data_IF_222382780210
#
_entry.id   IF_222382780210
#
_cell.length_a   1.000
_cell.length_b   1.000
_cell.length_c   1.000
_cell.angle_alpha   90.00
_cell.angle_beta   90.00
_cell.angle_gamma   90.00
#
_symmetry.space_group_name_H-M   'P 1'
#
loop_
_entity.id
_entity.type
_entity.pdbx_description
1 polymer ?
#
# COMPACT_ATOMS: atom_id res chain seq x y z
N UNK A 1 -27.30 1.71 4.23
CA UNK A 1 -26.10 2.03 5.18
C UNK A 1 -25.36 1.22 5.11
N UNK A 2 -24.98 0.50 5.82
CA UNK A 2 -23.86 -0.61 5.56
C UNK A 2 -23.69 -1.51 4.20
N UNK A 3 -24.76 -1.48 3.94
CA UNK A 3 -24.29 -2.07 2.31
C UNK A 3 -23.16 -0.82 1.36
N UNK A 4 -23.55 0.29 1.39
CA UNK A 4 -23.14 1.03 0.37
C UNK A 4 -21.70 1.05 1.34
N UNK A 5 -21.47 0.95 2.60
CA UNK A 5 -19.54 1.38 2.97
C UNK A 5 -18.87 -0.26 2.86
N UNK A 6 -19.60 -1.09 2.94
CA UNK A 6 -18.96 -2.80 2.42
C UNK A 6 -18.56 -2.73 1.11
N UNK A 7 -19.48 -1.88 0.37
CA UNK A 7 -18.89 -1.85 -1.32
C UNK A 7 -17.84 -0.79 -1.06
N UNK A 8 -18.33 0.53 -0.63
CA UNK A 8 -17.04 1.29 -1.19
C UNK A 8 -15.41 0.97 -0.23
N UNK A 9 -15.86 0.46 0.60
CA UNK A 9 -14.56 -0.19 1.46
C UNK A 9 -13.92 -1.43 0.56
N UNK A 10 -14.74 -2.36 -0.01
CA UNK A 10 -14.08 -3.52 -0.98
C UNK A 10 -13.61 -2.25 -2.30
N UNK A 11 -14.36 -1.69 -3.13
CA UNK A 11 -13.68 -1.07 -4.01
C UNK A 11 -12.33 -0.03 -3.99
N UNK A 12 -12.13 0.46 -2.65
CA UNK A 12 -11.10 1.36 -2.68
C UNK A 12 -10.12 0.65 -2.07
N UNK A 13 -10.54 -0.41 -1.22
CA UNK A 13 -9.38 -0.83 -1.09
C UNK A 13 -8.84 -2.04 -1.76
N UNK A 14 -9.58 -2.75 -2.92
CA UNK A 14 -9.18 -3.51 -4.19
C UNK A 14 -8.62 -2.75 -5.35
N UNK A 15 -8.60 -1.41 -5.61
CA UNK A 15 -7.71 -0.37 -6.39
C UNK A 15 -6.78 -0.41 -5.65
N UNK A 16 -6.81 0.02 -4.37
CA UNK A 16 -5.40 -0.18 -3.69
C UNK A 16 -4.73 -0.83 -4.04
N UNK A 17 -5.08 -2.54 -3.61
CA UNK A 17 -3.95 -3.69 -3.59
C UNK A 17 -3.55 -3.72 -5.04
N UNK A 18 -4.58 -3.23 -5.86
CA UNK A 18 -3.93 -3.76 -7.73
C UNK A 18 -3.51 -2.83 -8.17
N UNK A 19 -3.22 -1.60 -7.51
CA UNK A 19 -2.60 -0.85 -8.06
C UNK A 19 -0.78 -0.82 -7.26
N UNK A 20 -0.66 -1.59 -5.74
CA UNK A 20 0.64 -1.88 -5.53
C UNK A 20 0.78 -3.19 -6.14
N UNK A 21 0.07 -4.03 -6.61
CA UNK A 21 0.86 -5.40 -7.25
C UNK A 21 0.50 -4.77 -8.62
N UNK A 22 0.18 -4.12 -9.45
CA UNK A 22 0.75 -3.94 -10.50
C UNK A 22 1.89 -2.99 -10.47
N UNK A 23 2.29 -2.10 -9.70
CA UNK A 23 3.83 -1.31 -9.73
C UNK A 23 4.81 -2.29 -8.89
N UNK A 24 4.33 -3.48 -7.92
CA UNK A 24 5.27 -4.75 -7.68
C UNK A 24 5.56 -6.00 -9.13
N UNK A 25 4.83 -6.02 -9.75
CA UNK A 25 4.98 -7.22 -10.86
C UNK A 25 5.10 -6.66 -12.12
N UNK A 26 4.74 -5.52 -12.64
CA UNK A 26 4.87 -5.28 -13.93
C UNK A 26 5.52 -3.41 -14.12
N UNK A 27 5.70 -2.30 -13.00
CA UNK A 27 6.25 -0.94 -13.31
C UNK A 27 7.94 -1.46 -12.61
N UNK A 28 8.20 -1.85 -11.64
CA UNK A 28 9.08 -2.15 -11.15
C UNK A 28 10.02 -2.94 -12.07
N UNK A 29 9.96 -4.20 -12.59
CA UNK A 29 10.36 -4.68 -13.76
C UNK A 29 11.12 -4.48 -15.05
N UNK A 30 9.84 -3.52 -15.50
CA UNK A 30 9.84 -2.51 -16.25
C UNK A 30 11.00 -1.38 -16.32
N UNK A 31 11.55 -1.00 -14.97
CA UNK A 31 11.88 0.36 -14.83
C UNK A 31 13.43 -0.60 -14.78
N UNK A 32 13.73 -1.59 -14.22
CA UNK A 32 15.09 -2.38 -13.64
C UNK A 32 15.73 -2.45 -15.63
N UNK A 33 14.97 -2.76 -16.16
CA UNK A 33 15.38 -3.41 -17.65
C UNK A 33 15.53 -1.62 -18.74
N UNK A 34 15.46 -0.54 -17.99
CA UNK A 34 16.02 0.39 -18.66
C UNK A 34 17.50 0.85 -18.50
N UNK A 35 18.26 1.59 -19.51
CA UNK A 35 19.39 2.37 -19.10
C UNK A 35 19.37 2.97 -17.93
N UNK A 36 20.72 2.74 -17.02
CA UNK A 36 20.61 3.84 -16.01
C UNK A 36 20.14 5.58 -15.89
N UNK A 37 21.08 6.04 -16.91
CA UNK A 37 19.86 7.11 -17.24
C UNK A 37 18.61 7.93 -17.33
N UNK A 38 17.24 6.20 -17.78
CA UNK A 38 16.32 7.05 -18.02
C UNK A 38 15.68 6.22 -17.08
N UNK A 39 15.97 4.89 -16.05
CA UNK A 39 15.76 4.49 -15.18
C UNK A 39 15.19 5.68 -13.74
N UNK A 40 16.41 6.33 -13.39
CA UNK A 40 16.77 6.82 -12.26
C UNK A 40 15.55 8.17 -12.59
N UNK A 41 15.61 8.97 -12.88
CA UNK A 41 14.54 9.45 -13.57
C UNK A 41 12.91 9.36 -13.17
N UNK A 42 12.90 8.62 -13.79
CA UNK A 42 11.54 7.41 -14.00
C UNK A 42 11.12 7.46 -12.65
N UNK A 43 11.86 6.15 -12.03
CA UNK A 43 12.19 6.06 -10.77
C UNK A 43 11.71 7.25 -9.82
N UNK A 44 12.21 8.06 -9.74
CA UNK A 44 12.33 9.16 -9.15
C UNK A 44 11.34 10.13 -9.15
N UNK A 45 10.25 10.26 -10.62
CA UNK A 45 9.38 10.76 -10.54
C UNK A 45 7.63 10.12 -9.89
N UNK A 46 8.00 8.45 -10.67
CA UNK A 46 7.05 7.80 -9.83
C UNK A 46 7.19 7.81 -8.19
N UNK A 47 8.21 7.67 -7.76
CA UNK A 47 8.06 7.49 -6.36
C UNK A 47 7.98 8.88 -5.49
N UNK A 48 7.98 10.30 -6.39
CA UNK A 48 7.39 11.56 -5.79
C UNK A 48 5.75 11.26 -6.17
N UNK A 49 5.56 11.10 -7.14
CA UNK A 49 3.66 10.88 -7.20
C UNK A 49 2.94 9.84 -6.23
N UNK A 50 3.64 8.91 -6.04
CA UNK A 50 3.08 7.79 -5.71
C UNK A 50 3.31 8.26 -3.82
N UNK A 51 4.58 8.85 -3.34
CA UNK A 51 5.03 9.34 -2.32
C UNK A 51 3.58 10.39 -1.83
N UNK A 52 3.07 10.87 -2.84
CA UNK A 52 1.79 11.77 -2.39
C UNK A 52 0.72 11.54 -2.58
N UNK A 53 0.31 10.44 -3.45
CA UNK A 53 -1.23 10.32 -3.04
C UNK A 53 -1.50 8.75 -2.52
N UNK A 54 -0.88 8.02 -2.14
CA UNK A 54 -0.56 6.69 -1.10
C UNK A 54 -1.07 6.91 0.18
N UNK A 55 -0.52 7.55 0.65
CA UNK A 55 -0.67 8.18 2.23
C UNK A 55 -2.24 8.49 2.27
N UNK A 56 -2.64 8.97 1.64
CA UNK A 56 -4.21 9.29 1.25
C UNK A 56 -4.80 8.39 1.48
N UNK A 57 -4.64 7.18 0.44
CA UNK A 57 -5.40 6.69 -0.07
C UNK A 57 -5.57 5.20 1.06
N UNK A 58 -4.18 4.98 1.88
CA UNK A 58 -4.16 3.92 3.30
C UNK A 58 -4.59 4.55 4.28
N UNK A 59 -4.87 6.10 4.84
CA UNK A 59 -5.54 6.57 5.21
C UNK A 59 -7.45 6.05 5.25
N UNK A 60 -7.59 6.63 3.97
CA UNK A 60 -8.70 6.23 3.45
C UNK A 60 -9.49 4.47 3.82
N UNK A 61 -8.63 3.46 3.73
CA UNK A 61 -8.61 2.33 3.60
C UNK A 61 -9.43 1.99 4.82
N UNK A 62 -7.87 2.13 5.74
CA UNK A 62 -8.19 2.23 6.97
C UNK A 62 -9.33 2.79 8.11
N UNK A 63 -9.51 3.67 7.48
CA UNK A 63 -11.06 4.16 8.24
C UNK A 63 -11.75 3.78 7.85
N UNK A 64 -12.72 3.23 6.60
CA UNK A 64 -13.33 2.32 6.15
C UNK A 64 -13.37 1.50 6.72
N UNK A 65 -12.33 0.47 6.80
CA UNK A 65 -12.54 -0.54 7.52
C UNK A 65 -12.50 -0.22 9.05
N UNK A 66 -12.12 0.11 9.55
CA UNK A 66 -12.07 0.97 11.34
C UNK A 66 -13.66 1.15 11.40
N UNK A 67 -14.50 1.94 10.39
CA UNK A 67 -15.90 2.67 10.33
C UNK A 67 -16.36 0.95 10.75
N UNK A 68 -16.15 -0.02 9.41
CA UNK A 68 -17.15 -1.17 9.55
C UNK A 68 -16.71 -1.72 10.90
N UNK A 69 -16.19 -2.03 11.37
CA UNK A 69 -15.30 -3.05 12.76
C UNK A 69 -16.08 -2.11 13.50
N UNK A 70 -16.49 -0.70 13.74
CA UNK A 70 -16.96 -0.09 15.47
C UNK A 70 -18.52 -0.13 15.07
N UNK A 71 -19.49 0.06 13.82
CA UNK A 71 -20.70 -0.16 13.49
C UNK A 71 -20.64 -1.45 13.40
N UNK A 72 -20.31 -2.39 13.72
CA UNK A 72 -20.86 -3.99 13.04
C UNK A 72 -20.30 -4.39 14.75
N UNK A 73 -19.55 -3.69 15.48
CA UNK A 73 -19.61 -4.07 17.00
C UNK A 73 -20.89 -3.25 17.63
N UNK A 74 -21.19 -2.22 17.69
CA UNK A 74 -22.14 -1.08 18.42
C UNK A 74 -23.52 -2.51 17.68
N UNK A 75 -23.46 -2.36 16.87
CA UNK A 75 -25.21 -3.04 16.30
C UNK A 75 -25.10 -4.89 16.94
N UNK A 76 -24.02 -5.27 16.98
CA UNK A 76 -24.07 -6.63 17.28
C UNK A 76 -23.66 -7.44 18.63
N UNK A 77 -22.83 -6.75 19.17
CA UNK A 77 -22.19 -6.37 20.79
C UNK A 77 -21.06 -7.32 20.32
N UNK A 78 -20.68 -8.26 19.50
CA UNK A 78 -19.77 -9.12 18.70
C UNK A 78 -18.36 -8.51 18.21
N UNK A 79 -17.06 -8.70 18.28
CA UNK A 79 -15.87 -7.81 17.29
C UNK A 79 -16.58 -9.15 16.14
N UNK A 80 -16.12 -7.77 15.12
CA UNK A 80 -16.34 -9.19 13.36
C UNK A 80 -14.95 -8.53 13.55
N UNK A 81 -14.48 -10.15 13.80
CA UNK A 81 -12.87 -10.71 14.32
C UNK A 81 -12.19 -10.40 12.51
N UNK A 82 -13.04 -10.33 11.13
CA UNK A 82 -12.43 -10.71 9.94
C UNK A 82 -11.92 -9.14 9.44
N UNK A 83 -12.74 -8.65 9.82
CA UNK A 83 -13.23 -7.03 9.33
C UNK A 83 -11.84 -6.37 10.50
N UNK A 84 -12.36 -6.50 11.34
CA UNK A 84 -10.78 -6.61 12.32
C UNK A 84 -9.64 -6.96 12.23
N UNK A 85 -9.46 -7.68 12.25
CA UNK A 85 -8.18 -8.71 11.62
C UNK A 85 -7.56 -7.80 10.59
N UNK A 86 -8.44 -7.16 9.62
CA UNK A 86 -8.12 -6.72 8.33
C UNK A 86 -7.54 -5.05 8.45
N UNK A 87 -8.39 -4.41 9.36
CA UNK A 87 -7.89 -3.25 9.79
C UNK A 87 -6.80 -2.92 10.80
N UNK A 88 -6.47 -3.91 11.35
CA UNK A 88 -4.96 -4.21 11.94
C UNK A 88 -4.00 -4.02 10.61
N UNK A 89 -4.05 -5.28 10.13
CA UNK A 89 -3.09 -5.58 9.04
C UNK A 89 -2.53 -4.12 8.34
N UNK A 90 -3.93 -3.53 7.56
CA UNK A 90 -3.83 -1.96 7.50
C UNK A 90 -2.78 -1.28 8.02
N UNK A 91 -3.14 -1.09 9.52
CA UNK A 91 -2.33 -0.53 10.21
C UNK A 91 -0.98 -0.78 10.17
N UNK A 92 -0.97 -2.01 10.28
CA UNK A 92 0.59 -2.49 10.07
C UNK A 92 1.31 -2.06 8.93
N UNK A 93 0.33 -2.71 8.27
CA UNK A 93 1.13 -2.26 6.56
C UNK A 93 1.37 -0.40 6.51
N UNK A 94 0.65 0.02 7.03
CA UNK A 94 0.86 1.80 7.25
C UNK A 94 2.42 1.93 7.78
N UNK A 95 2.42 1.11 8.98
CA UNK A 95 3.24 1.78 9.95
C UNK A 95 4.69 1.07 9.24
N UNK A 96 4.77 -0.36 8.99
CA UNK A 96 5.75 -0.61 8.32
C UNK A 96 6.32 -0.32 6.88
N UNK A 97 4.97 0.70 6.27
CA UNK A 97 5.66 1.61 5.28
C UNK A 97 6.35 2.93 5.43
N UNK A 98 5.84 3.17 6.69
CA UNK A 98 6.49 4.70 6.77
C UNK A 98 7.92 4.29 7.98
N UNK A 99 8.08 3.57 8.34
CA UNK A 99 9.37 2.92 8.77
C UNK A 99 10.35 2.45 8.38
N UNK A 100 9.86 2.05 6.88
CA UNK A 100 10.77 1.14 6.26
C UNK A 100 10.75 1.83 4.87
N UNK A 101 9.92 1.85 4.19
CA UNK A 101 9.87 2.30 2.76
C UNK A 101 9.99 3.44 2.33
N UNK A 102 9.17 4.12 3.24
CA UNK A 102 9.11 6.29 3.44
C UNK A 102 11.09 6.68 3.36
N UNK A 103 11.73 6.50 4.15
CA UNK A 103 12.86 6.66 4.17
C UNK A 103 13.74 6.52 3.08
N UNK A 104 13.65 5.35 2.35
CA UNK A 104 14.23 5.21 1.18
C UNK A 104 13.70 5.92 0.14
N UNK A 105 12.24 5.79 -0.19
CA UNK A 105 11.37 6.36 -1.46
C UNK A 105 12.19 8.04 -1.00
N UNK A 106 12.16 8.90 -0.23
CA UNK A 106 12.21 10.38 -0.20
C UNK A 106 13.96 10.51 -0.74
N UNK A 107 14.46 9.30 -0.19
CA UNK A 107 16.21 9.31 -0.91
C UNK A 107 16.38 9.01 -2.19
N UNK A 108 15.52 8.43 -2.79
CA UNK A 108 15.39 7.97 -4.36
C UNK A 108 14.51 9.54 -5.01
N UNK A 109 13.91 10.36 -4.40
CA UNK A 109 13.41 11.59 -4.64
C UNK A 109 14.56 12.13 -4.76
N UNK A 110 14.81 12.40 -3.46
CA UNK A 110 16.53 13.28 -3.71
C UNK A 110 17.74 13.29 -4.78
N UNK A 111 17.51 12.21 -5.64
CA UNK A 111 18.57 11.76 -6.62
C UNK A 111 18.01 12.40 -8.10
N UNK A 112 16.83 12.96 -8.29
CA UNK A 112 16.89 13.86 -8.96
C UNK A 112 17.75 15.15 -9.58
N UNK A 113 17.70 15.80 -7.96
CA UNK A 113 18.35 17.07 -7.70
C UNK A 113 19.88 16.68 -7.32
N UNK A 114 20.57 15.84 -7.13
CA UNK A 114 22.31 15.58 -6.41
C UNK A 114 22.26 14.33 -7.91
N UNK A 115 23.63 13.93 -7.58
CA UNK A 115 24.38 13.13 -8.21
C UNK A 115 24.08 11.94 -7.02
N UNK A 116 23.33 10.79 -7.94
CA UNK A 116 22.97 9.60 -7.46
C UNK A 116 24.34 8.95 -6.62
N UNK A 117 24.06 8.30 -5.66
CA UNK A 117 25.26 7.41 -4.64
C UNK A 117 25.88 6.07 -5.94
N UNK A 118 26.70 5.86 -6.05
CA UNK A 118 27.48 4.62 -6.46
C UNK A 118 26.81 3.44 -6.53
N UNK A 119 26.12 2.89 -5.14
CA UNK A 119 25.05 2.00 -5.18
C UNK A 119 23.80 2.17 -5.04
N UNK A 120 23.17 3.17 -5.58
CA UNK A 120 21.64 3.69 -6.04
C UNK A 120 21.02 2.08 -6.28
N UNK A 121 21.41 1.74 -7.15
CA UNK A 121 20.43 0.16 -7.54
C UNK A 121 20.47 -0.87 -5.89
N UNK A 122 21.54 -0.62 -5.23
CA UNK A 122 21.47 -1.57 -3.62
C UNK A 122 20.50 -0.82 -2.89
N UNK A 123 20.14 0.34 -3.12
CA UNK A 123 18.74 1.17 -2.06
C UNK A 123 17.61 0.78 -3.24
N UNK A 124 17.45 0.62 -4.64
CA UNK A 124 16.25 0.34 -5.45
C UNK A 124 15.76 -0.83 -5.24
N UNK A 125 16.43 -1.74 -5.79
CA UNK A 125 16.52 -3.20 -4.65
C UNK A 125 16.14 -3.58 -3.77
N UNK A 126 16.61 -3.21 -2.98
CA UNK A 126 15.91 -3.14 -1.18
C UNK A 126 14.45 -2.91 -1.49
N UNK A 127 14.39 -1.58 -1.60
CA UNK A 127 13.14 -0.86 -2.08
C UNK A 127 11.85 -1.69 -2.31
N UNK A 128 12.20 -2.40 -3.37
CA UNK A 128 11.34 -3.28 -4.12
C UNK A 128 11.26 -4.62 -3.50
N UNK A 129 12.38 -5.10 -2.87
CA UNK A 129 11.81 -6.24 -2.00
C UNK A 129 11.06 -5.94 -1.13
N UNK A 130 11.31 -5.05 -0.53
CA UNK A 130 10.25 -4.49 0.97
C UNK A 130 9.13 -3.97 0.33
N UNK A 131 8.40 -3.74 -0.79
CA UNK A 131 7.81 -3.22 -1.48
C UNK A 131 6.80 -4.97 -1.74
N UNK A 132 7.57 -5.22 -1.88
CA UNK A 132 6.69 -7.02 -2.68
C UNK A 132 6.29 -7.48 -1.12
N UNK A 133 6.74 -7.70 -0.23
CA UNK A 133 6.36 -7.81 0.94
C UNK A 133 5.14 -6.97 1.40
N UNK A 134 5.30 -5.60 1.10
CA UNK A 134 4.23 -4.73 1.89
C UNK A 134 2.92 -5.22 0.85
N UNK A 135 3.14 -5.69 -0.26
CA UNK A 135 2.05 -5.83 -1.25
C UNK A 135 1.29 -7.51 -0.71
N UNK A 136 2.07 -8.25 -0.06
CA UNK A 136 1.66 -9.57 0.41
C UNK A 136 0.53 -9.04 1.38
N UNK A 137 1.29 -8.28 2.28
CA UNK A 137 0.29 -8.60 3.85
C UNK A 137 -0.75 -7.25 3.19
N UNK A 138 -0.71 -6.25 2.06
CA UNK A 138 -2.06 -5.69 1.53
C UNK A 138 -3.08 -6.58 1.03
N UNK A 139 -2.44 -7.72 0.70
CA UNK A 139 -3.43 -8.62 0.02
C UNK A 139 -4.02 -9.45 0.60
N UNK A 140 -3.51 -10.19 2.14
CA UNK A 140 -3.87 -10.61 3.11
C UNK A 140 -5.02 -10.00 3.70
N UNK A 141 -5.27 -8.68 4.01
CA UNK A 141 -5.49 -7.53 4.83
C UNK A 141 -7.04 -7.47 4.08
N UNK A 142 -6.74 -7.42 2.50
CA UNK A 142 -8.36 -7.04 1.65
C UNK A 142 -8.78 -8.48 1.78
N UNK A 143 -8.14 -9.77 1.59
CA UNK A 143 -8.70 -11.00 1.34
C UNK A 143 -9.79 -10.73 2.66
N UNK A 144 -8.81 -11.14 4.11
CA UNK A 144 -9.89 -10.76 5.65
C UNK A 144 -10.55 -9.52 5.39
N UNK A 145 -10.53 -8.70 4.80
CA UNK A 145 -12.25 -8.13 4.68
C UNK A 145 -12.98 -8.36 3.49
N UNK A 146 -12.39 -9.07 2.50
CA UNK A 146 -14.16 -9.70 1.33
C UNK A 146 -14.63 -10.87 2.56
N UNK A 147 -14.02 -11.67 3.21
CA UNK A 147 -13.93 -12.66 3.79
C UNK A 147 -15.00 -12.01 5.35
N UNK A 148 -14.68 -11.44 5.58
CA UNK A 148 -15.42 -10.67 6.83
C UNK A 148 -16.83 -9.84 6.05
N UNK A 149 -16.72 -9.21 5.00
CA UNK A 149 -18.15 -9.01 4.55
C UNK A 149 -18.91 -9.68 4.29
N UNK A 150 -18.49 -10.84 3.54
CA UNK A 150 -19.43 -12.17 2.87
C UNK A 150 -19.68 -12.80 4.33
N UNK A 151 -19.31 -12.98 5.29
CA UNK A 151 -19.65 -14.17 6.19
C UNK A 151 -20.82 -13.46 7.16
N UNK A 152 -21.22 -11.82 7.06
CA UNK A 152 -22.33 -11.34 7.76
C UNK A 152 -23.75 -12.00 7.48
#
# INVERSE_FOLDING_TARGET
MMEFLNVAAIIVAGLMVGSELAIAAFVHPTLDRLPDAVHLPAASALARVLGRFMPFWYILVFLLTLAEVLILWHQSGRLPIWIATSAILWALASLYSVTTLVPINNRIVSWAKVTPPADWKTFRSRWDLLHRWRVVLLTIAFAFLIVGVGSK
#
